data_IF_781408595545
#
_entry.id   IF_781408595545
#
_cell.length_a   1.000
_cell.length_b   1.000
_cell.length_c   1.000
_cell.angle_alpha   90.00
_cell.angle_beta   90.00
_cell.angle_gamma   90.00
#
_symmetry.space_group_name_H-M   'P 1'
#
loop_
_entity.id
_entity.type
_entity.pdbx_description
1 polymer ?
#
# COMPACT_ATOMS: atom_id res chain seq x y z
N UNK A 1 15.33 -41.94 51.05
CA UNK A 1 14.24 -40.70 51.38
C UNK A 1 14.70 -39.42 50.59
N UNK A 2 14.26 -38.95 49.94
CA UNK A 2 14.68 -38.60 48.43
C UNK A 2 14.25 -36.90 48.90
N UNK A 3 15.03 -35.64 48.88
CA UNK A 3 14.79 -34.33 48.79
C UNK A 3 14.09 -33.69 47.68
N UNK A 4 12.40 -33.53 47.37
CA UNK A 4 12.21 -32.48 46.69
C UNK A 4 12.40 -31.18 46.15
N UNK A 5 13.36 -31.00 45.95
CA UNK A 5 13.53 -29.55 45.17
C UNK A 5 12.05 -28.73 44.18
N UNK A 6 11.19 -28.18 45.16
CA UNK A 6 10.27 -27.94 43.84
C UNK A 6 10.70 -26.20 42.96
N UNK A 7 11.01 -26.19 41.99
CA UNK A 7 11.29 -25.15 41.12
C UNK A 7 9.89 -24.25 40.74
N UNK A 8 9.75 -23.51 41.59
CA UNK A 8 8.91 -22.51 41.15
C UNK A 8 9.43 -21.35 39.66
N UNK A 9 8.62 -21.33 38.71
CA UNK A 9 8.64 -20.59 37.00
C UNK A 9 7.56 -19.47 37.77
N UNK A 10 7.65 -18.06 37.63
CA UNK A 10 6.72 -17.29 37.38
C UNK A 10 6.46 -17.06 36.17
N UNK A 11 5.44 -17.35 35.67
CA UNK A 11 5.02 -17.27 34.24
C UNK A 11 4.27 -15.38 34.50
N UNK A 12 5.40 -14.87 33.62
CA UNK A 12 5.19 -13.51 33.07
C UNK A 12 3.87 -13.20 32.73
N UNK A 13 3.13 -11.80 32.78
CA UNK A 13 2.22 -10.77 32.13
C UNK A 13 2.70 -10.07 31.23
N UNK A 14 2.09 -11.41 30.12
CA UNK A 14 2.26 -10.50 28.79
C UNK A 14 0.68 -9.84 28.57
N UNK A 15 1.21 -8.81 27.96
CA UNK A 15 -0.24 -7.62 27.89
C UNK A 15 -0.79 -8.65 26.78
N UNK A 16 -2.60 -8.43 26.83
CA UNK A 16 -2.96 -9.09 26.15
C UNK A 16 -2.77 -8.60 24.46
N UNK A 17 -2.34 -9.74 23.80
CA UNK A 17 -2.98 -9.66 22.26
C UNK A 17 -4.34 -9.13 22.19
N UNK A 18 -4.53 -7.58 21.44
CA UNK A 18 -5.72 -7.38 20.93
C UNK A 18 -6.36 -8.06 19.54
N UNK A 19 -7.50 -9.04 20.06
CA UNK A 19 -7.87 -9.40 19.10
C UNK A 19 -8.16 -8.76 17.91
N UNK A 20 -7.38 -9.49 16.87
CA UNK A 20 -7.38 -9.17 15.29
C UNK A 20 -8.61 -9.07 15.20
N UNK A 21 -9.21 -8.10 14.73
CA UNK A 21 -10.88 -7.26 13.73
C UNK A 21 -10.83 -8.92 13.07
N UNK A 22 -11.73 -9.54 12.83
CA UNK A 22 -12.12 -10.31 11.75
C UNK A 22 -12.54 -9.29 10.72
N UNK A 23 -12.19 -10.06 9.51
CA UNK A 23 -12.33 -9.38 8.20
C UNK A 23 -13.96 -9.07 7.59
N UNK A 24 -14.13 -8.22 8.08
CA UNK A 24 -16.16 -7.95 7.87
C UNK A 24 -16.33 -7.64 6.70
N UNK A 25 -17.25 -8.54 6.20
CA UNK A 25 -18.14 -8.23 5.17
C UNK A 25 -19.17 -7.78 5.21
N UNK A 26 -20.04 -6.53 4.29
CA UNK A 26 -19.31 -5.89 3.40
C UNK A 26 -17.75 -5.19 3.79
N UNK A 27 -16.89 -4.73 3.15
CA UNK A 27 -15.79 -4.27 2.87
C UNK A 27 -16.46 -2.58 2.96
N UNK A 28 -15.63 -2.12 3.93
CA UNK A 28 -15.59 -0.88 4.27
C UNK A 28 -15.70 0.36 3.71
N UNK A 29 -15.06 -0.25 2.39
CA UNK A 29 -15.05 0.58 0.83
C UNK A 29 -16.64 -0.15 -0.15
N UNK A 30 -16.64 1.00 -0.78
CA UNK A 30 -17.25 0.45 -1.61
C UNK A 30 -17.01 1.12 -3.18
N UNK A 31 -16.88 0.41 -4.38
CA UNK A 31 -16.92 1.01 -6.19
C UNK A 31 -18.65 1.72 -6.61
N UNK A 32 -18.41 2.83 -6.37
CA UNK A 32 -19.08 3.71 -7.25
C UNK A 32 -19.14 4.10 -8.64
N UNK A 33 -18.77 3.17 -9.55
CA UNK A 33 -19.18 3.38 -10.76
C UNK A 33 -19.79 5.22 -11.26
N UNK A 34 -19.26 5.66 -11.95
CA UNK A 34 -19.44 6.87 -12.03
C UNK A 34 -20.91 7.05 -12.89
N UNK A 35 -22.12 7.18 -12.72
CA UNK A 35 -23.60 7.43 -13.86
C UNK A 35 -23.08 8.39 -14.62
N UNK A 36 -22.79 7.57 -15.66
CA UNK A 36 -22.53 8.94 -17.09
C UNK A 36 -23.13 9.84 -16.67
N UNK A 37 -22.92 10.54 -16.85
CA UNK A 37 -24.35 12.16 -16.96
C UNK A 37 -24.57 12.08 -18.51
N UNK A 38 -25.64 12.24 -18.55
CA UNK A 38 -26.20 12.22 -20.22
C UNK A 38 -26.05 13.80 -20.22
N UNK A 39 -25.13 13.82 -21.39
CA UNK A 39 -25.00 15.16 -22.02
C UNK A 39 -26.24 15.71 -21.80
N UNK A 40 -26.15 17.21 -21.49
CA UNK A 40 -27.57 18.40 -22.00
C UNK A 40 -27.72 18.12 -23.31
N UNK A 41 -27.43 17.76 -24.37
CA UNK A 41 -28.27 17.37 -25.84
C UNK A 41 -28.44 16.12 -25.56
N UNK A 42 -28.43 14.72 -24.90
CA UNK A 42 -29.22 13.73 -24.99
C UNK A 42 -30.63 14.02 -24.70
N UNK A 43 -31.08 15.08 -23.89
CA UNK A 43 -32.11 14.70 -22.80
C UNK A 43 -33.25 15.91 -24.00
N UNK A 44 -32.90 16.32 -25.17
CA UNK A 44 -33.09 16.66 -26.31
C UNK A 44 -33.53 16.08 -27.75
N UNK A 45 -33.21 14.53 -27.64
CA UNK A 45 -33.15 13.94 -28.43
C UNK A 45 -32.19 13.62 -29.80
N UNK A 46 -31.01 14.79 -29.80
CA UNK A 46 -30.16 14.72 -30.85
C UNK A 46 -29.29 13.87 -29.82
N UNK A 47 -29.43 12.05 -30.82
CA UNK A 47 -28.18 11.98 -30.72
C UNK A 47 -26.66 11.84 -30.90
N UNK A 48 -25.67 12.20 -30.36
CA UNK A 48 -24.54 12.31 -30.56
C UNK A 48 -24.11 10.38 -31.09
N UNK A 49 -23.50 10.36 -31.87
CA UNK A 49 -23.12 8.99 -32.53
C UNK A 49 -21.81 8.92 -31.65
N UNK A 50 -21.25 9.96 -31.27
CA UNK A 50 -19.64 9.36 -30.59
C UNK A 50 -20.29 8.96 -29.40
N UNK A 51 -18.95 7.89 -29.49
CA UNK A 51 -18.39 6.71 -28.50
C UNK A 51 -18.45 7.73 -27.26
N UNK A 52 -19.21 6.77 -26.01
CA UNK A 52 -18.99 6.83 -24.32
C UNK A 52 -17.48 7.20 -23.81
N UNK A 53 -17.15 8.37 -23.50
CA UNK A 53 -15.92 8.34 -23.18
C UNK A 53 -15.28 7.68 -22.43
N UNK A 54 -14.01 7.55 -23.19
CA UNK A 54 -13.14 6.14 -22.32
C UNK A 54 -13.27 6.64 -20.73
N UNK A 55 -13.76 6.15 -19.46
CA UNK A 55 -13.29 6.06 -17.96
C UNK A 55 -11.94 5.54 -18.31
N UNK A 56 -11.29 6.35 -17.49
CA UNK A 56 -9.94 5.63 -16.50
C UNK A 56 -10.16 5.89 -15.15
N UNK A 57 -9.28 4.71 -14.88
CA UNK A 57 -9.02 4.40 -13.59
C UNK A 57 -8.75 6.11 -12.57
N UNK A 58 -9.89 6.35 -11.74
CA UNK A 58 -9.35 7.93 -10.10
C UNK A 58 -10.11 6.71 -9.42
N UNK A 59 -9.67 6.96 -8.39
CA UNK A 59 -9.56 6.83 -6.81
C UNK A 59 -11.36 7.61 -6.40
N UNK A 60 -11.81 8.44 -7.29
CA UNK A 60 -13.11 9.23 -7.31
C UNK A 60 -14.26 7.94 -7.74
N UNK A 61 -13.70 6.59 -7.96
CA UNK A 61 -14.89 5.55 -8.25
C UNK A 61 -14.92 5.23 -6.73
N UNK A 62 -14.18 5.34 -5.37
CA UNK A 62 -14.00 4.43 -4.41
C UNK A 62 -14.94 5.23 -3.55
N UNK A 63 -15.93 4.88 -2.37
CA UNK A 63 -16.22 5.67 -1.21
C UNK A 63 -15.44 4.38 -0.01
N UNK A 64 -15.46 5.20 0.85
CA UNK A 64 -14.70 4.85 2.28
C UNK A 64 -16.32 4.50 3.18
N UNK A 65 -15.33 4.22 4.65
CA UNK A 65 -16.70 4.21 5.57
C UNK A 65 -17.86 5.58 5.55
N UNK A 66 -19.06 5.10 5.34
CA UNK A 66 -20.03 5.96 5.72
C UNK A 66 -19.91 6.75 4.01
N UNK A 67 -19.64 5.92 3.04
CA UNK A 67 -19.91 7.14 1.76
C UNK A 67 -18.74 8.16 1.61
N UNK A 68 -17.42 8.49 2.93
CA UNK A 68 -16.53 9.45 2.36
C UNK A 68 -15.90 9.31 0.72
N UNK A 69 -15.68 10.15 0.68
CA UNK A 69 -14.46 10.42 -0.18
C UNK A 69 -13.07 9.77 0.01
N UNK A 70 -12.40 8.87 -0.58
CA UNK A 70 -11.25 9.01 -0.69
C UNK A 70 -10.33 10.16 -0.24
N UNK A 71 -9.70 10.11 0.79
CA UNK A 71 -8.71 11.06 1.25
C UNK A 71 -7.61 11.03 0.82
N UNK A 72 -6.72 12.26 -0.24
CA UNK A 72 -5.63 11.94 -0.62
C UNK A 72 -4.43 12.99 0.50
N UNK A 73 -3.86 12.33 1.26
CA UNK A 73 -2.87 13.45 2.24
C UNK A 73 -1.59 13.19 1.14
N UNK A 74 -0.81 14.53 1.06
CA UNK A 74 0.53 14.58 0.91
C UNK A 74 1.88 15.65 1.55
N UNK A 75 2.65 14.83 1.15
CA UNK A 75 3.99 15.15 2.46
C UNK A 75 4.84 15.87 1.33
N UNK A 76 5.65 16.86 1.67
CA UNK A 76 6.83 17.37 1.14
C UNK A 76 7.63 17.30 1.87
N UNK A 77 8.43 16.91 3.15
CA UNK A 77 9.23 17.17 4.16
C UNK A 77 9.06 16.00 4.82
N UNK A 78 9.73 15.83 5.83
CA UNK A 78 9.96 14.75 6.91
C UNK A 78 8.58 15.06 7.61
N UNK A 79 8.48 16.13 8.29
CA UNK A 79 7.27 16.11 9.12
C UNK A 79 6.23 15.81 9.06
N UNK A 80 6.01 16.44 7.69
CA UNK A 80 4.74 16.11 7.02
C UNK A 80 4.70 15.17 7.16
N UNK A 81 5.51 14.05 6.41
CA UNK A 81 5.14 12.75 6.31
C UNK A 81 5.18 12.13 7.37
N UNK A 82 5.93 12.37 8.63
CA UNK A 82 5.00 11.65 9.86
C UNK A 82 4.00 11.74 10.16
N UNK A 83 3.18 13.15 10.11
CA UNK A 83 1.82 13.13 10.48
C UNK A 83 0.95 12.40 9.40
N UNK A 84 1.65 12.72 8.09
CA UNK A 84 0.57 11.36 7.04
C UNK A 84 0.42 10.21 7.63
N UNK A 85 1.78 9.56 7.64
CA UNK A 85 2.25 8.02 8.13
C UNK A 85 1.38 7.68 9.28
N UNK A 86 0.83 8.72 10.39
CA UNK A 86 0.22 8.26 11.08
C UNK A 86 -1.03 7.78 11.07
N UNK A 87 -1.87 8.54 9.65
CA UNK A 87 -3.21 7.67 9.83
C UNK A 87 -2.58 6.32 9.10
N UNK A 88 -1.89 5.79 8.58
CA UNK A 88 -2.30 4.32 8.04
C UNK A 88 -1.34 3.12 8.69
N UNK A 89 -0.42 3.42 9.94
CA UNK A 89 0.58 2.72 11.00
C UNK A 89 -0.87 1.54 11.48
N UNK A 90 -1.79 1.59 11.85
CA UNK A 90 -2.56 0.35 12.58
C UNK A 90 -3.58 -0.25 11.46
N UNK A 91 -3.37 0.04 10.08
CA UNK A 91 -4.13 -0.69 8.60
C UNK A 91 -2.82 -2.16 8.71
N UNK A 92 -3.64 -3.55 8.64
CA UNK A 92 -2.94 -4.76 8.48
C UNK A 92 -2.49 -4.79 7.07
N UNK A 93 -3.13 -3.95 6.61
CA UNK A 93 -3.17 -4.03 5.10
C UNK A 93 -2.71 -2.77 4.03
N UNK A 94 -1.64 -2.60 3.48
CA UNK A 94 -1.69 -1.27 2.78
C UNK A 94 -1.08 -1.78 1.33
N UNK A 95 -2.26 -1.02 0.56
CA UNK A 95 -1.54 -0.60 -1.00
C UNK A 95 -0.36 0.10 -1.24
N UNK A 96 0.76 -0.55 -1.95
CA UNK A 96 1.82 0.13 -2.03
C UNK A 96 2.76 0.16 -3.24
N UNK A 97 3.61 1.19 -3.58
CA UNK A 97 3.99 1.61 -4.61
C UNK A 97 4.91 2.28 -4.44
N UNK A 98 6.26 2.73 -5.89
CA UNK A 98 6.50 3.60 -5.45
C UNK A 98 6.95 4.39 -6.90
N UNK A 99 7.41 5.26 -7.13
CA UNK A 99 8.08 6.09 -8.36
C UNK A 99 9.68 6.53 -8.02
N UNK A 100 10.54 6.63 -9.32
CA UNK A 100 12.27 6.63 -9.53
C UNK A 100 12.20 7.09 -10.84
N UNK A 101 13.41 7.86 -10.90
CA UNK A 101 13.60 8.31 -11.92
C UNK A 101 14.54 6.89 -12.80
N UNK A 102 14.06 6.47 -14.06
CA UNK A 102 14.75 5.64 -14.95
C UNK A 102 16.30 5.57 -14.94
N UNK A 103 16.85 6.62 -14.80
CA UNK A 103 18.45 6.27 -14.15
C UNK A 103 18.87 6.95 -13.28
N UNK A 104 18.17 6.18 -12.16
CA UNK A 104 18.91 6.70 -11.16
C UNK A 104 19.66 6.16 -10.21
N UNK A 105 20.29 5.06 -11.03
CA UNK A 105 21.50 4.30 -10.86
C UNK A 105 22.56 5.62 -10.72
N UNK A 106 22.87 6.24 -11.70
CA UNK A 106 23.44 7.55 -12.15
C UNK A 106 23.57 8.83 -10.82
N UNK A 107 22.23 8.83 -10.44
CA UNK A 107 22.14 9.97 -9.42
C UNK A 107 23.07 9.61 -8.60
N UNK A 108 23.30 10.43 -7.41
CA UNK A 108 23.98 10.51 -5.88
C UNK A 108 23.45 10.58 -5.16
N UNK A 109 22.56 11.82 -4.96
CA UNK A 109 21.01 12.00 -4.10
C UNK A 109 20.17 10.77 -3.62
N UNK A 110 19.60 10.65 -2.37
CA UNK A 110 18.55 9.93 -1.83
C UNK A 110 17.18 10.08 -2.66
N UNK A 111 17.14 11.26 -2.70
CA UNK A 111 16.10 12.12 -3.27
C UNK A 111 15.84 11.69 -4.83
N UNK A 112 16.77 11.34 -5.45
CA UNK A 112 17.13 10.93 -6.80
C UNK A 112 16.90 9.26 -6.91
N UNK A 113 16.98 8.38 -6.22
CA UNK A 113 16.97 7.18 -6.18
C UNK A 113 15.41 6.73 -6.21
N UNK A 114 14.16 7.45 -5.34
CA UNK A 114 13.07 7.22 -5.00
C UNK A 114 12.57 8.65 -5.17
N UNK A 115 11.39 9.00 -6.25
CA UNK A 115 10.84 10.33 -6.19
C UNK A 115 9.79 10.46 -5.15
N UNK A 116 8.82 9.30 -5.68
CA UNK A 116 7.59 9.34 -4.52
C UNK A 116 7.77 7.90 -3.99
N UNK A 117 7.13 8.14 -2.16
CA UNK A 117 6.35 6.40 -2.33
C UNK A 117 4.84 6.62 -2.05
N UNK A 118 4.26 5.65 -2.63
CA UNK A 118 2.59 6.03 -2.35
C UNK A 118 2.53 4.57 -1.63
N UNK A 119 1.64 4.82 -0.52
CA UNK A 119 0.71 4.35 0.12
C UNK A 119 -0.66 4.03 0.07
N UNK A 120 -1.96 2.96 0.38
CA UNK A 120 -3.55 3.32 0.05
C UNK A 120 -3.60 2.65 1.36
N UNK A 121 -4.81 2.78 1.80
CA UNK A 121 -5.75 2.11 3.05
C UNK A 121 -7.35 2.45 2.23
N UNK A 122 -8.35 1.49 2.41
CA UNK A 122 -10.14 1.28 2.05
C UNK A 122 -10.40 2.66 1.91
N UNK A 123 -9.66 3.86 2.56
CA UNK A 123 -10.75 5.35 2.33
C UNK A 123 -9.19 6.64 2.41
N UNK A 124 -8.05 5.80 2.46
CA UNK A 124 -6.94 7.42 2.47
C UNK A 124 -5.96 6.60 1.52
N UNK A 125 -5.37 7.91 0.21
CA UNK A 125 -4.23 7.66 0.05
C UNK A 125 -2.81 8.47 0.29
N UNK A 126 -1.98 8.28 1.17
CA UNK A 126 -0.53 8.67 1.08
C UNK A 126 0.33 8.59 0.25
N UNK A 127 0.44 10.30 -0.03
CA UNK A 127 2.11 10.32 -1.20
C UNK A 127 2.76 11.27 -0.20
N UNK A 128 3.89 10.67 -0.58
CA UNK A 128 5.11 10.96 -0.04
C UNK A 128 6.28 11.32 -0.90
N UNK A 129 6.60 12.32 -1.20
CA UNK A 129 7.30 12.79 -2.28
C UNK A 129 8.73 13.30 -1.96
N UNK A 130 9.37 12.08 -1.59
CA UNK A 130 10.87 11.69 -1.02
C UNK A 130 11.42 12.31 -1.72
N UNK A 131 11.62 12.95 -3.17
CA UNK A 131 12.36 13.89 -3.64
C UNK A 131 11.85 15.28 -3.16
N UNK A 132 11.25 15.39 -2.86
CA UNK A 132 11.41 17.11 -1.92
C UNK A 132 11.75 17.30 -0.38
N UNK A 133 12.57 16.02 0.17
CA UNK A 133 12.48 15.82 1.46
C UNK A 133 14.39 16.26 1.83
N UNK A 134 14.63 17.38 2.15
CA UNK A 134 15.82 17.91 2.59
C UNK A 134 16.81 17.04 3.47
N UNK A 135 18.10 16.86 3.16
CA UNK A 135 18.60 15.90 3.99
C UNK A 135 19.73 15.27 3.34
N UNK A 136 20.94 14.38 3.64
CA UNK A 136 21.44 13.06 3.03
C UNK A 136 21.39 11.72 3.37
N UNK A 137 21.34 11.50 4.72
CA UNK A 137 20.97 10.21 5.21
C UNK A 137 19.18 9.81 5.19
N UNK A 138 19.21 8.66 5.44
CA UNK A 138 17.89 7.59 4.79
C UNK A 138 17.07 8.44 6.38
N UNK A 139 18.02 8.52 7.83
CA UNK A 139 17.41 9.19 8.75
C UNK A 139 17.01 10.79 8.39
N UNK A 140 17.30 11.58 7.75
CA UNK A 140 17.14 12.85 7.50
C UNK A 140 15.51 13.03 6.75
N UNK A 141 15.62 11.75 5.68
CA UNK A 141 14.69 11.80 4.24
C UNK A 141 13.17 11.17 5.11
N UNK A 142 13.68 9.77 5.61
CA UNK A 142 12.63 8.75 5.66
C UNK A 142 12.08 9.02 6.76
N UNK A 143 10.98 9.55 7.36
CA UNK A 143 10.16 9.76 8.84
C UNK A 143 9.81 8.24 9.76
N UNK A 144 10.07 8.33 10.82
CA UNK A 144 9.81 7.49 11.67
C UNK A 144 8.70 6.45 11.55
N UNK A 145 7.65 7.13 11.40
CA UNK A 145 6.53 6.00 11.00
C UNK A 145 6.45 5.73 9.79
N UNK A 146 6.94 5.92 8.83
CA UNK A 146 6.71 5.54 7.53
C UNK A 146 7.73 4.74 7.29
N UNK A 147 9.47 4.80 8.12
CA UNK A 147 9.86 3.51 8.51
C UNK A 147 9.17 2.70 8.90
N UNK A 148 9.04 2.31 9.94
CA UNK A 148 8.04 1.40 10.95
C UNK A 148 7.40 1.32 9.85
N UNK A 149 6.11 1.55 9.02
CA UNK A 149 5.36 0.78 7.80
C UNK A 149 6.49 0.01 7.13
N UNK A 150 7.09 0.61 6.47
CA UNK A 150 7.94 -0.33 5.70
C UNK A 150 8.61 -1.37 5.91
N UNK A 151 8.97 -1.26 7.54
CA UNK A 151 10.22 -2.68 8.10
C UNK A 151 8.97 -3.88 8.77
N UNK A 152 7.64 -2.93 9.09
CA UNK A 152 6.81 -3.95 10.02
C UNK A 152 6.54 -5.23 9.08
N UNK A 153 6.66 -6.60 9.51
CA UNK A 153 6.12 -7.92 9.09
C UNK A 153 4.56 -7.88 9.40
N UNK A 154 3.92 -6.83 10.23
CA UNK A 154 2.45 -7.23 10.75
C UNK A 154 1.89 -6.61 9.87
N UNK A 155 1.96 -5.49 9.02
CA UNK A 155 1.15 -4.82 8.16
C UNK A 155 2.04 -5.44 6.52
N UNK A 156 0.70 -5.95 5.88
CA UNK A 156 1.38 -6.03 4.67
C UNK A 156 1.40 -5.11 3.03
N UNK A 157 2.05 -5.11 2.40
CA UNK A 157 2.00 -4.23 1.17
C UNK A 157 2.10 -4.81 0.33
N UNK A 158 0.88 -4.72 -0.58
CA UNK A 158 0.20 -4.89 -1.54
C UNK A 158 0.45 -4.39 -2.78
N UNK A 159 1.24 -4.74 -3.90
CA UNK A 159 1.24 -4.18 -5.09
C UNK A 159 1.97 -5.03 -6.12
N UNK A 160 2.08 -4.28 -7.52
CA UNK A 160 2.85 -4.81 -8.37
C UNK A 160 4.60 -5.37 -8.48
N UNK A 161 4.98 -5.88 -8.34
CA UNK A 161 6.46 -6.48 -8.46
C UNK A 161 7.47 -5.56 -7.10
N UNK A 162 6.53 -5.56 -6.13
CA UNK A 162 7.03 -5.00 -4.47
C UNK A 162 8.68 -5.41 -4.28
N UNK A 163 8.68 -6.99 -4.59
CA UNK A 163 9.48 -7.73 -3.50
C UNK A 163 10.51 -7.31 -4.60
N UNK A 164 10.85 -6.82 -6.11
CA UNK A 164 12.07 -7.48 -6.94
C UNK A 164 12.16 -5.95 -7.32
N UNK A 165 11.28 -4.90 -6.99
CA UNK A 165 11.43 -3.50 -7.86
C UNK A 165 11.70 -2.51 -6.31
N UNK A 166 10.79 -2.28 -5.64
CA UNK A 166 10.40 -1.64 -4.32
C UNK A 166 11.09 -1.85 -3.26
N UNK A 167 10.70 -2.87 -2.23
CA UNK A 167 11.59 -3.37 -1.47
C UNK A 167 13.26 -3.00 -1.60
N UNK A 168 13.76 -3.97 -3.07
CA UNK A 168 14.97 -3.97 -3.45
C UNK A 168 15.65 -2.67 -3.52
N UNK A 169 14.95 -1.58 -4.03
CA UNK A 169 15.25 -0.32 -3.82
C UNK A 169 15.57 0.34 -2.98
N UNK A 170 14.37 0.38 -2.09
CA UNK A 170 14.14 0.67 -0.10
C UNK A 170 15.91 -0.26 0.37
N UNK A 171 15.76 -0.93 0.43
CA UNK A 171 17.02 -1.32 1.03
C UNK A 171 18.42 -1.20 0.40
N UNK A 172 18.64 -1.40 -1.14
CA UNK A 172 19.92 -0.99 -1.55
C UNK A 172 20.02 0.54 -1.55
N UNK A 173 19.70 1.43 -1.15
CA UNK A 173 19.82 2.89 -0.84
C UNK A 173 19.32 3.68 -0.25
N UNK A 174 18.28 3.19 0.70
CA UNK A 174 17.96 3.49 2.09
C UNK A 174 18.65 2.93 3.27
N UNK A 175 18.95 1.44 3.12
CA UNK A 175 19.26 0.80 4.04
C UNK A 175 18.03 0.24 5.03
N UNK A 176 16.91 0.18 4.55
CA UNK A 176 15.49 -0.28 5.23
C UNK A 176 15.21 -1.76 4.88
N UNK A 177 14.80 -2.37 5.76
CA UNK A 177 14.58 -3.40 6.04
C UNK A 177 13.02 -4.04 5.42
N UNK A 178 12.66 -3.49 4.12
CA UNK A 178 11.19 -3.99 4.26
C UNK A 178 10.46 -5.01 4.25
N UNK A 179 9.20 -5.09 4.94
CA UNK A 179 9.06 -6.66 5.26
C UNK A 179 7.21 -6.62 4.73
N UNK A 180 6.72 -7.73 4.73
CA UNK A 180 5.45 -8.29 4.74
C UNK A 180 4.80 -7.49 3.24
N UNK A 181 5.57 -8.08 2.26
CA UNK A 181 5.31 -7.55 0.67
C UNK A 181 4.48 -8.99 0.18
N UNK A 182 3.11 -8.79 -0.49
CA UNK A 182 2.00 -9.70 -0.96
C UNK A 182 2.16 -8.63 -2.43
N UNK A 183 2.35 -9.64 -3.43
CA UNK A 183 2.69 -10.05 -4.85
C UNK A 183 1.18 -9.84 -5.59
N UNK A 184 0.85 -9.22 -6.26
CA UNK A 184 -0.71 -8.92 -7.19
C UNK A 184 -0.69 -9.85 -8.36
N UNK A 185 0.60 -10.25 -8.39
CA UNK A 185 0.52 -11.63 -9.56
C UNK A 185 0.11 -12.78 -8.66
N UNK A 186 0.53 -13.10 -7.67
CA UNK A 186 0.94 -13.89 -6.84
C UNK A 186 -0.63 -14.37 -6.26
N UNK A 187 -0.94 -13.11 -5.75
CA UNK A 187 -2.36 -13.61 -5.17
C UNK A 187 -3.97 -13.48 -7.06
N UNK A 188 -3.35 -12.83 -8.00
CA UNK A 188 -4.18 -12.90 -8.91
C UNK A 188 -4.21 -15.24 -9.35
N UNK A 189 -2.66 -15.46 -9.72
CA UNK A 189 -2.18 -16.49 -10.39
C UNK A 189 -3.14 -17.52 -8.80
N UNK A 190 -3.13 -17.43 -7.71
CA UNK A 190 -3.92 -17.88 -6.68
C UNK A 190 -5.55 -18.34 -7.03
N UNK A 191 -5.76 -17.11 -7.44
CA UNK A 191 -7.39 -17.59 -7.32
C UNK A 191 -7.27 -17.98 -8.58
N UNK A 192 -6.25 -18.24 -9.68
CA UNK A 192 -7.29 -18.76 -11.14
C UNK A 192 -6.67 -19.67 -11.05
N UNK A 193 -6.01 -20.14 -10.74
CA UNK A 193 -5.21 -21.29 -10.79
C UNK A 193 -4.91 -22.38 -9.29
N UNK A 194 -5.18 -21.73 -8.15
CA UNK A 194 -4.97 -22.72 -7.37
C UNK A 194 -5.53 -23.94 -6.98
N UNK A 195 -6.73 -23.87 -7.21
CA UNK A 195 -7.74 -25.18 -7.18
C UNK A 195 -6.95 -26.47 -8.33
N UNK A 196 -6.96 -26.13 -9.24
CA UNK A 196 -6.68 -27.25 -10.21
C UNK A 196 -5.21 -26.72 -11.09
N UNK A 197 -4.28 -26.01 -11.09
CA UNK A 197 -2.83 -26.16 -11.63
C UNK A 197 -1.65 -25.15 -10.85
N UNK A 198 -1.49 -25.38 -9.57
CA UNK A 198 -0.98 -25.13 -8.41
C UNK A 198 0.08 -24.80 -8.68
N UNK A 199 1.09 -25.93 -9.65
CA UNK A 199 2.24 -25.19 -9.97
C UNK A 199 2.39 -23.51 -10.71
N UNK A 200 1.62 -23.32 -11.17
CA UNK A 200 1.45 -22.12 -11.96
C UNK A 200 1.20 -20.94 -10.82
N UNK A 201 0.96 -21.46 -9.37
CA UNK A 201 0.93 -20.25 -8.76
C UNK A 201 2.30 -19.81 -8.33
N UNK A 202 2.92 -18.07 -8.78
CA UNK A 202 4.04 -18.09 -8.04
C UNK A 202 3.70 -16.21 -8.26
N UNK A 203 4.89 -15.43 -7.69
CA UNK A 203 5.49 -14.66 -7.58
C UNK A 203 5.82 -13.44 -9.31
N UNK A 204 5.56 -14.40 -10.52
CA UNK A 204 5.91 -13.90 -11.54
C UNK A 204 5.27 -13.42 -12.15
N UNK A 205 6.22 -11.43 -12.40
CA UNK A 205 5.13 -10.66 -13.25
C UNK A 205 3.60 -11.17 -14.36
N UNK A 206 2.93 -10.56 -14.49
CA UNK A 206 1.74 -10.77 -15.45
C UNK A 206 0.84 -9.87 -15.28
N UNK A 207 0.26 -9.35 -17.02
CA UNK A 207 -0.37 -8.33 -16.48
C UNK A 207 -1.43 -8.64 -16.45
N UNK A 208 -1.75 -7.05 -15.36
CA UNK A 208 -3.19 -6.81 -14.75
C UNK A 208 -4.10 -5.98 -14.98
N UNK A 209 -4.13 -5.54 -16.30
CA UNK A 209 -4.78 -4.96 -16.92
C UNK A 209 -4.62 -5.23 -18.57
N UNK A 210 -6.10 -4.91 -18.48
CA UNK A 210 -6.72 -5.74 -19.75
C UNK A 210 -7.33 -4.31 -20.66
#
# INVERSE_FOLDING_TARGET
MSDGTTISNPVSDAPAMKVAEKAQWPLSYRLQPSKAKPSTIQTFGIGSNNPPPRRWWSHQLYRGPGDKEVEILYSRNKAQSELVAQHFIDEPILGFDMEWPWNDWKKKDLQNKVGLIQIASESKIGLFHIGLHPGKTTEDIIAPTLRRIIESPKIGKVGVHILGADFGRLNRYFCLKPQGAIESSHLYRLVKFGTHKPELVSVKLVSLAH
#
